data_IF_901221828985
#
_entry.id   IF_901221828985
#
_cell.length_a   1.000
_cell.length_b   1.000
_cell.length_c   1.000
_cell.angle_alpha   90.00
_cell.angle_beta   90.00
_cell.angle_gamma   90.00
#
_symmetry.space_group_name_H-M   'P 1'
#
loop_
_entity.id
_entity.type
_entity.pdbx_description
1 polymer ?
#
# COMPACT_ATOMS: atom_id res chain seq x y z
N UNK A 1 2.18 -29.24 19.11
CA UNK A 1 3.70 -29.06 19.02
C UNK A 1 3.90 -27.36 17.81
N UNK A 2 3.07 -27.71 16.40
CA UNK A 2 3.56 -26.90 15.52
C UNK A 2 2.88 -24.84 16.42
N UNK A 3 1.46 -24.66 17.36
CA UNK A 3 1.38 -23.68 17.60
C UNK A 3 2.42 -22.74 18.55
N UNK A 4 3.37 -23.66 19.70
CA UNK A 4 4.60 -23.34 20.22
C UNK A 4 5.69 -22.73 19.44
N UNK A 5 6.08 -23.29 18.52
CA UNK A 5 6.92 -23.34 17.35
C UNK A 5 6.77 -21.83 16.47
N UNK A 6 5.49 -21.49 15.75
CA UNK A 6 4.60 -20.63 15.09
C UNK A 6 5.17 -18.90 16.03
N UNK A 7 4.34 -19.01 17.34
CA UNK A 7 4.45 -18.42 18.34
C UNK A 7 5.43 -18.07 19.24
N UNK A 8 6.59 -18.60 18.43
CA UNK A 8 7.74 -17.83 19.26
C UNK A 8 9.10 -17.07 18.98
N UNK A 9 9.66 -16.55 19.73
CA UNK A 9 10.45 -15.76 19.34
C UNK A 9 11.35 -16.00 18.66
N UNK A 10 12.16 -16.56 17.86
CA UNK A 10 12.48 -17.40 17.13
C UNK A 10 11.50 -17.09 15.55
N UNK A 11 10.50 -17.39 15.78
CA UNK A 11 9.28 -17.33 14.33
C UNK A 11 9.26 -15.60 14.01
N UNK A 12 9.16 -14.72 15.13
CA UNK A 12 9.31 -13.25 15.30
C UNK A 12 10.26 -12.87 14.54
N UNK A 13 11.15 -13.74 14.84
CA UNK A 13 12.99 -12.87 14.35
C UNK A 13 12.73 -13.22 12.40
N UNK A 14 12.82 -14.20 11.93
CA UNK A 14 12.71 -14.69 10.86
C UNK A 14 11.67 -13.80 10.12
N UNK A 15 10.00 -13.45 10.73
CA UNK A 15 9.40 -12.86 9.95
C UNK A 15 9.50 -11.47 9.64
N UNK A 16 10.30 -10.74 10.95
CA UNK A 16 11.31 -9.67 10.79
C UNK A 16 12.31 -9.52 9.86
N UNK A 17 13.04 -10.46 9.64
CA UNK A 17 14.57 -10.73 8.76
C UNK A 17 13.73 -10.67 7.79
N UNK A 18 12.76 -11.46 7.09
CA UNK A 18 12.31 -11.46 5.98
C UNK A 18 11.78 -10.44 5.59
N UNK A 19 10.68 -9.25 6.50
CA UNK A 19 10.30 -8.28 6.02
C UNK A 19 10.94 -6.95 5.65
N UNK A 20 12.28 -6.91 6.72
CA UNK A 20 13.50 -6.33 6.92
C UNK A 20 14.05 -6.54 4.75
N UNK A 21 14.10 -7.56 5.02
CA UNK A 21 14.69 -7.71 3.42
C UNK A 21 13.82 -7.53 2.21
N UNK A 22 12.25 -7.44 2.57
CA UNK A 22 11.71 -7.28 1.76
C UNK A 22 11.90 -5.35 1.07
N UNK A 23 11.88 -5.06 2.26
CA UNK A 23 12.11 -3.31 2.61
C UNK A 23 13.37 -3.09 1.33
N UNK A 24 14.25 -3.83 2.15
CA UNK A 24 15.59 -3.64 1.31
C UNK A 24 15.82 -3.67 -0.22
N UNK A 25 15.00 -4.85 -0.74
CA UNK A 25 14.80 -5.04 -1.81
C UNK A 25 13.69 -4.10 -2.69
N UNK A 26 12.85 -3.74 -1.88
CA UNK A 26 11.88 -2.54 -2.37
C UNK A 26 12.64 -1.08 -2.57
N UNK A 27 13.47 -0.79 -1.43
CA UNK A 27 14.68 0.38 -2.25
C UNK A 27 14.98 0.24 -3.08
N UNK A 28 15.98 -0.78 -3.57
CA UNK A 28 16.68 -1.19 -4.99
C UNK A 28 15.70 -0.80 -5.96
N UNK A 29 14.46 -1.69 -5.88
CA UNK A 29 13.13 -1.48 -6.94
C UNK A 29 13.26 -0.24 -7.21
N UNK A 30 12.36 0.71 -6.44
CA UNK A 30 12.63 2.57 -6.58
C UNK A 30 13.89 3.11 -7.29
N UNK A 31 14.32 2.78 -6.54
CA UNK A 31 15.70 3.40 -7.39
C UNK A 31 16.08 2.34 -8.60
N UNK A 32 15.69 1.68 -9.38
CA UNK A 32 16.06 1.51 -10.82
C UNK A 32 14.77 1.41 -11.46
N UNK A 33 13.69 1.17 -10.94
CA UNK A 33 12.15 1.34 -11.80
C UNK A 33 11.19 2.21 -11.28
N UNK A 34 11.58 3.31 -10.15
CA UNK A 34 10.54 3.96 -9.70
C UNK A 34 9.68 3.92 -9.12
N UNK A 35 8.87 4.93 -7.72
CA UNK A 35 8.14 4.01 -6.62
C UNK A 35 7.10 2.88 -7.39
N UNK A 36 6.44 3.27 -8.27
CA UNK A 36 5.29 2.36 -9.22
C UNK A 36 5.78 1.29 -8.85
N UNK A 37 6.81 0.80 -9.67
CA UNK A 37 7.34 -0.51 -9.74
C UNK A 37 7.43 -1.15 -8.28
N UNK A 38 8.07 -0.22 -7.26
CA UNK A 38 8.46 -0.79 -5.84
C UNK A 38 7.43 -1.20 -5.61
N UNK A 39 6.02 -0.36 -5.61
CA UNK A 39 4.79 -0.17 -5.10
C UNK A 39 3.67 -1.57 -5.59
N UNK A 40 3.65 -2.15 -6.56
CA UNK A 40 2.92 -3.22 -7.23
C UNK A 40 3.81 -3.76 -6.78
N UNK A 41 5.37 -4.10 -6.95
CA UNK A 41 5.78 -5.61 -7.02
C UNK A 41 6.21 -5.72 -5.30
N UNK A 42 5.60 -4.99 -4.67
CA UNK A 42 6.18 -5.10 -2.84
C UNK A 42 5.05 -4.53 -2.04
N UNK A 43 5.44 -3.24 -2.16
CA UNK A 43 4.17 -2.90 -1.27
C UNK A 43 3.03 -3.48 -1.29
N UNK A 44 2.62 -3.18 -2.54
CA UNK A 44 1.07 -3.05 -2.93
C UNK A 44 0.72 -4.90 -2.60
N UNK A 45 1.39 -6.00 -2.83
CA UNK A 45 1.49 -7.13 -3.35
C UNK A 45 0.89 -7.68 -2.00
N UNK A 46 -0.05 -8.72 -2.76
CA UNK A 46 -0.74 -9.89 -1.82
C UNK A 46 0.13 -10.34 -0.55
N UNK A 47 1.37 -10.97 -1.19
CA UNK A 47 2.52 -11.69 -0.72
C UNK A 47 2.81 -11.06 0.92
N UNK A 48 2.92 -9.22 -0.04
CA UNK A 48 3.70 -8.57 1.68
C UNK A 48 2.30 -8.17 2.81
N UNK A 49 1.15 -8.22 2.20
CA UNK A 49 0.21 -8.08 3.32
C UNK A 49 -0.02 -9.44 4.18
N UNK A 50 0.19 -10.39 3.31
CA UNK A 50 0.35 -11.61 4.10
C UNK A 50 1.28 -11.53 5.40
N UNK A 51 2.53 -11.37 5.21
CA UNK A 51 4.10 -10.92 5.82
C UNK A 51 3.24 -10.58 6.65
N UNK A 52 2.90 -9.28 6.41
CA UNK A 52 2.10 -8.60 7.97
C UNK A 52 1.26 -9.05 9.05
N UNK A 53 0.38 -9.85 8.04
CA UNK A 53 -0.42 -10.67 8.61
C UNK A 53 0.27 -11.76 9.32
N UNK A 54 0.64 -12.31 8.92
CA UNK A 54 1.53 -12.98 9.98
C UNK A 54 2.12 -12.68 11.38
N UNK A 55 2.81 -11.46 10.97
CA UNK A 55 3.33 -11.05 12.33
C UNK A 55 2.54 -10.59 13.44
N UNK A 56 1.59 -9.73 12.85
CA UNK A 56 0.31 -9.34 13.41
C UNK A 56 0.05 -10.31 14.68
N UNK A 57 -0.22 -11.43 13.75
CA UNK A 57 -1.06 -13.02 14.57
C UNK A 57 0.42 -13.59 15.58
N UNK A 58 1.63 -13.66 14.82
CA UNK A 58 3.33 -14.40 15.86
C UNK A 58 2.56 -13.06 17.17
N UNK A 59 2.78 -11.53 17.08
CA UNK A 59 3.11 -11.05 17.98
C UNK A 59 1.70 -10.93 19.12
N UNK A 60 0.82 -11.48 18.31
CA UNK A 60 -0.40 -11.16 19.62
C UNK A 60 -0.44 -12.60 20.29
N UNK A 61 -0.44 -13.67 19.75
CA UNK A 61 -0.03 -14.95 20.00
C UNK A 61 1.27 -15.37 21.17
N UNK A 62 1.95 -14.34 21.11
CA UNK A 62 3.02 -14.18 21.87
C UNK A 62 2.64 -13.52 23.19
N UNK A 63 2.13 -12.98 23.43
CA UNK A 63 2.04 -12.07 24.40
C UNK A 63 0.97 -12.62 25.24
N UNK A 64 -0.19 -13.76 24.51
CA UNK A 64 -0.89 -14.68 25.57
C UNK A 64 -0.23 -15.77 25.99
N UNK A 65 0.27 -16.55 25.13
CA UNK A 65 0.86 -17.87 24.74
C UNK A 65 1.88 -17.55 26.26
N UNK A 66 3.14 -16.59 25.84
CA UNK A 66 3.96 -16.40 27.28
C UNK A 66 3.62 -15.34 28.18
N UNK A 67 1.99 -15.22 28.36
CA UNK A 67 1.44 -14.58 29.43
C UNK A 67 2.11 -13.19 29.77
N UNK A 68 2.70 -12.58 28.73
CA UNK A 68 3.27 -11.43 28.58
C UNK A 68 2.68 -10.32 29.37
N UNK A 69 1.08 -10.09 30.39
CA UNK A 69 0.48 -9.15 30.94
C UNK A 69 0.53 -9.67 32.54
N UNK A 70 2.47 -10.56 33.29
CA UNK A 70 2.85 -10.27 34.54
C UNK A 70 3.59 -8.99 34.66
N UNK A 71 3.32 -8.30 35.62
CA UNK A 71 3.99 -7.34 36.24
C UNK A 71 5.56 -7.32 35.97
N UNK A 72 6.55 -8.50 35.96
CA UNK A 72 7.86 -8.85 35.13
C UNK A 72 8.03 -8.19 34.52
N UNK A 73 6.75 -8.48 33.29
CA UNK A 73 7.42 -8.33 32.00
C UNK A 73 6.60 -7.45 30.90
N UNK A 74 6.65 -6.04 31.83
CA UNK A 74 5.58 -5.04 30.90
C UNK A 74 6.68 -4.59 29.84
N UNK A 75 7.89 -4.40 30.01
CA UNK A 75 8.82 -3.90 29.30
C UNK A 75 9.05 -4.72 27.83
N UNK A 76 8.88 -5.91 28.02
CA UNK A 76 8.26 -6.97 26.93
C UNK A 76 6.79 -6.98 26.37
N UNK A 77 5.95 -6.63 26.94
CA UNK A 77 4.51 -6.20 26.56
C UNK A 77 4.70 -4.85 25.81
N UNK A 78 5.24 -4.30 26.65
CA UNK A 78 5.08 -2.67 25.47
C UNK A 78 5.89 -3.13 24.29
N UNK A 79 6.95 -3.22 24.13
CA UNK A 79 7.98 -3.79 22.84
C UNK A 79 6.97 -4.29 22.12
N UNK A 80 6.26 -5.60 22.44
CA UNK A 80 5.18 -6.03 21.59
C UNK A 80 3.72 -5.70 21.04
N UNK A 81 3.44 -4.72 21.64
CA UNK A 81 2.01 -3.67 21.96
C UNK A 81 2.51 -2.69 20.69
N UNK A 82 3.82 -2.21 20.77
CA UNK A 82 4.28 -1.62 19.35
C UNK A 82 4.30 -1.56 18.23
N UNK A 83 5.02 -3.12 18.23
CA UNK A 83 4.52 -3.56 16.55
C UNK A 83 3.42 -3.78 16.27
N UNK A 84 2.66 -4.09 16.94
CA UNK A 84 1.32 -4.32 16.48
C UNK A 84 0.26 -2.80 16.66
N UNK A 85 0.80 -1.71 17.12
CA UNK A 85 -0.02 -0.69 17.10
C UNK A 85 0.68 -0.09 15.71
N UNK A 86 2.14 -0.05 15.37
CA UNK A 86 2.88 0.02 13.93
C UNK A 86 2.23 -0.67 13.01
N UNK A 87 2.09 -1.88 13.19
CA UNK A 87 1.36 -2.67 11.92
C UNK A 87 -0.14 -2.68 11.82
N UNK A 88 -0.82 -1.99 12.64
CA UNK A 88 -2.00 -1.68 12.67
C UNK A 88 -2.69 -0.34 11.89
N UNK A 89 -1.26 0.59 12.29
CA UNK A 89 -1.45 1.95 11.77
C UNK A 89 -0.91 1.70 9.52
N UNK A 90 0.29 0.98 10.10
CA UNK A 90 0.40 0.48 8.63
C UNK A 90 -0.36 -0.10 7.59
N UNK A 91 -1.57 -0.61 8.16
CA UNK A 91 -2.62 -1.17 7.46
C UNK A 91 -4.07 -0.41 7.20
N UNK A 92 -3.96 0.86 8.19
CA UNK A 92 -4.88 2.01 7.91
C UNK A 92 -4.44 2.92 6.99
N UNK A 93 -2.99 3.21 6.94
CA UNK A 93 -2.33 4.46 6.30
C UNK A 93 -2.42 3.83 4.36
N UNK A 94 -2.14 1.78 4.46
CA UNK A 94 -2.53 1.42 3.21
C UNK A 94 -3.58 1.25 2.37
N UNK A 95 -4.54 1.03 3.63
CA UNK A 95 -5.97 1.18 2.81
C UNK A 95 -6.73 2.34 2.87
N UNK A 96 -6.50 3.05 3.47
CA UNK A 96 -7.45 4.54 3.59
C UNK A 96 -6.36 5.91 3.52
N UNK A 97 -5.09 5.77 3.60
CA UNK A 97 -4.27 7.30 3.29
C UNK A 97 -4.26 7.31 1.85
N UNK A 98 -3.50 8.88 1.39
CA UNK A 98 -3.98 9.48 -0.05
C UNK A 98 -2.25 9.83 -0.41
N UNK A 99 -1.92 9.57 -1.26
CA UNK A 99 -0.47 9.72 -1.38
C UNK A 99 -0.43 11.07 -2.61
N UNK A 100 0.53 12.02 -2.69
CA UNK A 100 0.77 12.50 -3.75
C UNK A 100 1.73 13.39 -3.02
N UNK A 101 2.49 13.98 -4.36
CA UNK A 101 3.31 14.85 -4.22
C UNK A 101 2.54 16.31 -4.15
N UNK A 102 3.62 17.23 -3.37
CA UNK A 102 3.03 18.62 -3.28
C UNK A 102 4.20 19.89 -3.43
N UNK A 103 3.97 20.43 -4.51
CA UNK A 103 5.61 21.46 -4.92
C UNK A 103 5.53 22.20 -4.02
N UNK A 104 6.28 22.59 -3.21
CA UNK A 104 6.38 24.25 -2.35
C UNK A 104 7.99 24.72 -3.24
N UNK A 105 7.64 25.93 -3.14
CA UNK A 105 8.46 27.15 -3.36
C UNK A 105 9.28 27.39 -2.38
N UNK A 106 10.60 27.87 -2.55
CA UNK A 106 11.32 28.54 -1.06
C UNK A 106 10.34 29.45 -0.69
N UNK A 107 10.18 29.68 0.61
CA UNK A 107 9.58 30.72 1.09
C UNK A 107 7.98 30.62 1.23
N UNK A 108 7.48 30.20 0.44
CA UNK A 108 5.82 29.78 -0.21
C UNK A 108 5.46 28.87 0.79
N UNK A 109 3.99 28.54 0.66
CA UNK A 109 3.00 27.74 1.37
C UNK A 109 2.14 27.20 0.45
N UNK A 110 2.04 25.81 0.54
CA UNK A 110 0.67 25.07 -0.17
C UNK A 110 -0.05 24.16 0.43
N UNK A 111 -1.57 24.25 0.52
CA UNK A 111 -2.53 23.43 1.08
C UNK A 111 -2.90 22.57 -0.68
N UNK A 112 -2.52 22.55 -1.26
CA UNK A 112 -3.25 21.57 -2.70
C UNK A 112 -2.01 20.92 -2.64
N UNK A 113 -2.66 19.04 -3.05
CA UNK A 113 -1.47 18.19 -3.02
C UNK A 113 -1.66 17.68 -4.68
N UNK A 114 -0.85 17.03 -5.21
CA UNK A 114 -1.22 16.74 -6.70
C UNK A 114 -1.02 14.86 -6.46
N UNK A 115 -2.25 14.16 -6.30
CA UNK A 115 -2.26 12.99 -6.23
C UNK A 115 -1.42 11.45 -7.24
N UNK A 116 -0.63 10.75 -6.75
CA UNK A 116 -0.19 9.70 -7.52
C UNK A 116 -0.90 8.56 -8.19
N UNK A 117 -2.17 8.82 -8.07
CA UNK A 117 -3.01 7.69 -8.92
C UNK A 117 -3.22 8.17 -10.13
N UNK A 118 -2.83 6.98 -11.03
CA UNK A 118 -3.18 6.42 -12.31
C UNK A 118 -4.59 6.30 -12.48
N UNK A 119 -4.90 7.31 -13.64
CA UNK A 119 -5.96 7.25 -13.89
C UNK A 119 -6.34 7.57 -16.32
N UNK A 120 -6.99 7.17 -16.49
CA UNK A 120 -7.50 7.40 -17.90
C UNK A 120 -8.69 8.11 -17.92
N UNK A 121 -8.58 9.64 -18.16
CA UNK A 121 -9.66 10.39 -18.05
C UNK A 121 -9.99 10.62 -19.38
N UNK A 122 -11.41 10.40 -19.49
CA UNK A 122 -12.31 10.57 -20.80
C UNK A 122 -12.66 11.89 -20.73
N UNK A 123 -12.36 12.82 -21.44
CA UNK A 123 -13.03 14.67 -21.46
C UNK A 123 -13.67 14.21 -23.01
N UNK A 124 -15.03 14.79 -22.63
CA UNK A 124 -16.12 15.27 -24.08
C UNK A 124 -15.91 16.79 -24.49
N UNK A 125 -15.28 17.48 -25.67
CA UNK A 125 -15.67 18.62 -25.94
C UNK A 125 -16.72 19.09 -26.69
N UNK A 126 -17.50 19.98 -26.27
CA UNK A 126 -18.34 21.15 -26.96
C UNK A 126 -17.53 21.38 -28.51
N UNK A 127 -18.18 22.01 -29.30
CA UNK A 127 -17.82 22.98 -30.46
C UNK A 127 -17.00 24.10 -30.80
N UNK A 128 -17.05 24.76 -28.92
CA UNK A 128 -16.70 25.59 -28.27
C UNK A 128 -15.21 25.44 -27.47
N UNK A 129 -15.46 23.75 -27.10
CA UNK A 129 -13.83 23.81 -26.37
C UNK A 129 -14.21 23.54 -24.58
N UNK A 130 -14.82 23.02 -24.60
CA UNK A 130 -15.46 23.30 -23.29
C UNK A 130 -15.71 22.00 -22.84
N UNK A 131 -15.36 21.31 -21.86
CA UNK A 131 -15.42 19.80 -21.47
C UNK A 131 -17.10 19.78 -20.55
N UNK A 132 -17.67 19.10 -21.22
CA UNK A 132 -19.07 18.89 -21.29
C UNK A 132 -19.31 17.52 -20.46
N UNK A 133 -18.02 16.42 -20.89
CA UNK A 133 -18.33 15.01 -19.65
C UNK A 133 -16.93 14.89 -19.38
N UNK A 134 -16.68 14.23 -17.99
CA UNK A 134 -15.23 13.90 -17.46
C UNK A 134 -15.66 12.34 -16.96
N UNK A 135 -15.27 11.60 -17.48
CA UNK A 135 -15.01 10.14 -16.58
C UNK A 135 -13.45 9.72 -16.74
N UNK A 136 -13.08 9.52 -15.15
CA UNK A 136 -12.01 8.93 -14.92
C UNK A 136 -11.85 7.34 -14.60
N UNK A 137 -11.16 6.36 -15.22
CA UNK A 137 -11.03 5.38 -14.42
C UNK A 137 -9.27 5.24 -14.25
N UNK A 138 -9.29 4.65 -12.80
CA UNK A 138 -8.25 4.35 -11.98
C UNK A 138 -7.05 3.14 -13.03
N UNK A 139 -6.36 3.35 -12.94
CA UNK A 139 -5.66 2.12 -13.63
C UNK A 139 -3.83 2.42 -13.13
N UNK A 140 -3.43 1.06 -12.99
CA UNK A 140 -2.15 0.44 -12.41
C UNK A 140 -1.20 0.41 -13.38
N UNK A 141 -0.76 1.26 -14.25
CA UNK A 141 0.36 0.41 -15.12
C UNK A 141 1.64 0.14 -14.41
N UNK A 142 2.70 -0.65 -15.29
CA UNK A 142 3.66 -0.70 -14.74
C UNK A 142 4.54 -1.10 -15.77
N UNK A 143 5.77 -0.90 -15.71
CA UNK A 143 7.13 -1.18 -16.52
C UNK A 143 7.09 -2.73 -16.53
N UNK A 144 6.94 -3.52 -14.90
CA UNK A 144 7.09 -5.27 -14.61
C UNK A 144 5.90 -5.56 -15.02
N UNK A 145 4.66 -5.59 -15.05
CA UNK A 145 3.20 -6.09 -15.48
C UNK A 145 3.01 -6.08 -17.29
N UNK A 146 1.69 -6.61 -17.31
CA UNK A 146 1.48 -6.61 -18.67
C UNK A 146 0.30 -5.53 -18.22
N UNK A 147 0.04 -4.24 -18.97
CA UNK A 147 -1.18 -3.09 -18.75
C UNK A 147 -1.79 -3.39 -20.13
N UNK A 148 -3.19 -3.74 -19.99
CA UNK A 148 -3.55 -3.66 -20.69
C UNK A 148 -5.09 -3.03 -20.22
N UNK A 149 -5.90 -2.26 -20.67
CA UNK A 149 -7.17 -1.32 -19.95
C UNK A 149 -8.09 -1.56 -21.19
N UNK A 150 -9.34 -2.10 -20.86
CA UNK A 150 -10.08 -2.57 -22.02
C UNK A 150 -11.34 -1.99 -21.20
N UNK A 151 -12.33 -0.83 -21.71
CA UNK A 151 -13.64 0.05 -20.89
C UNK A 151 -14.53 0.51 -21.72
N UNK A 152 -15.79 0.00 -21.82
CA UNK A 152 -16.62 0.46 -22.57
C UNK A 152 -17.57 1.51 -21.95
N UNK A 153 -17.42 2.36 -22.34
CA UNK A 153 -17.74 3.94 -22.18
C UNK A 153 -19.26 3.93 -22.99
N UNK A 154 -20.83 4.18 -22.55
CA UNK A 154 -22.00 4.76 -23.08
C UNK A 154 -21.93 5.97 -22.85
N UNK A 155 -21.82 7.29 -23.59
CA UNK A 155 -22.05 8.75 -23.72
C UNK A 155 -23.72 8.22 -23.40
N UNK A 156 -23.95 10.07 -23.01
CA UNK A 156 -25.31 10.48 -23.33
C UNK A 156 -26.23 10.05 -24.54
N UNK A 157 -25.23 10.10 -25.46
CA UNK A 157 -25.67 10.41 -27.15
C UNK A 157 -26.12 8.77 -27.59
N UNK A 158 -25.85 7.77 -27.13
CA UNK A 158 -26.32 6.28 -27.13
C UNK A 158 -25.32 5.94 -28.12
N UNK A 159 -23.81 6.75 -28.43
CA UNK A 159 -22.76 6.89 -28.88
C UNK A 159 -21.60 5.70 -27.86
N UNK A 160 -20.88 4.17 -28.15
CA UNK A 160 -20.30 3.53 -26.98
C UNK A 160 -19.05 3.09 -28.05
N UNK A 161 -18.26 3.81 -26.83
CA UNK A 161 -16.27 4.26 -27.44
C UNK A 161 -16.09 2.91 -26.51
N UNK A 162 -15.10 1.65 -27.78
CA UNK A 162 -14.46 0.93 -26.58
C UNK A 162 -13.06 1.60 -26.23
N UNK A 163 -12.67 1.77 -25.33
CA UNK A 163 -11.43 2.42 -25.35
C UNK A 163 -10.23 0.84 -24.37
N UNK A 164 -9.04 0.98 -25.41
CA UNK A 164 -8.59 -0.28 -25.79
C UNK A 164 -6.74 0.08 -24.73
#
# INVERSE_FOLDING_TARGET
MFKKIFFSFWMSLILLFIYALSCAVATFVENDFGTNAAKALVYNALWFDILHLLLLINLIGIIFIHKLLQRKKYASLLLHSAFIVILLGAAITRYFGIEGGMHIREGQSSDIIVTRDEFIALMLYNDEGKVVEYQSFGVAFNPLLHNSFEKKVSMQQNKTINLK
#
